data_IF_031530996329
#
_entry.id   IF_031530996329
#
_cell.length_a   1.000
_cell.length_b   1.000
_cell.length_c   1.000
_cell.angle_alpha   90.00
_cell.angle_beta   90.00
_cell.angle_gamma   90.00
#
_symmetry.space_group_name_H-M   'P 1'
#
loop_
_entity.id
_entity.type
_entity.pdbx_description
1 polymer ?
#
# COMPACT_ATOMS: atom_id res chain seq x y z
N UNK A 1 -10.82 4.22 10.90
CA UNK A 1 -10.08 5.43 10.25
C UNK A 1 -9.58 4.26 8.75
N UNK A 2 -9.51 4.99 7.37
CA UNK A 2 -8.76 4.23 6.52
C UNK A 2 -7.56 4.27 6.77
N UNK A 3 -7.38 2.73 6.28
CA UNK A 3 -5.80 2.02 5.83
C UNK A 3 -5.93 1.81 4.65
N UNK A 4 -4.47 1.47 4.31
CA UNK A 4 -4.04 1.23 3.04
C UNK A 4 -2.95 -0.18 3.24
N UNK A 5 -3.38 -1.28 2.29
CA UNK A 5 -3.26 -2.32 2.33
C UNK A 5 -2.20 -2.67 1.09
N UNK A 6 -0.86 -3.13 1.46
CA UNK A 6 -0.35 -3.50 0.79
C UNK A 6 0.30 -5.17 0.98
N UNK A 7 1.03 -5.60 -0.06
CA UNK A 7 1.57 -7.27 -0.11
C UNK A 7 3.14 -7.18 0.72
N UNK A 8 2.90 -7.49 2.09
CA UNK A 8 4.04 -7.72 2.47
C UNK A 8 5.61 -8.06 1.96
N UNK A 9 5.34 -8.93 0.65
CA UNK A 9 6.30 -9.22 -0.14
C UNK A 9 6.66 -8.70 -1.15
N UNK A 10 5.79 -7.61 -1.41
CA UNK A 10 6.73 -7.08 -3.16
C UNK A 10 6.33 -5.93 -2.81
N UNK A 11 5.39 -5.27 -1.65
CA UNK A 11 4.78 -3.79 -1.50
C UNK A 11 3.33 -3.45 -2.47
N UNK A 12 3.25 -4.39 -3.16
CA UNK A 12 2.18 -4.05 -4.15
C UNK A 12 0.27 -3.25 -3.45
N UNK A 13 0.30 -2.54 -3.44
CA UNK A 13 -1.02 -1.50 -3.52
C UNK A 13 -1.91 -2.85 -3.28
N UNK A 14 -3.03 -3.01 -2.56
CA UNK A 14 -3.61 -4.64 -2.54
C UNK A 14 -5.33 -3.66 -2.48
N UNK A 15 -5.56 -2.16 -2.07
CA UNK A 15 -6.83 -1.35 -1.98
C UNK A 15 -6.60 -0.85 -0.21
N UNK A 16 -7.88 -0.19 -0.46
CA UNK A 16 -8.09 0.88 1.27
C UNK A 16 -8.93 -0.36 1.79
N UNK A 17 -8.89 0.20 3.15
CA UNK A 17 -9.70 -1.14 4.23
C UNK A 17 -10.28 0.07 5.46
N UNK A 18 -11.20 -0.05 6.37
CA UNK A 18 -11.20 0.47 7.47
C UNK A 18 -10.83 -0.17 9.13
N UNK A 19 -10.39 0.37 9.88
CA UNK A 19 -9.73 -0.17 10.73
C UNK A 19 -10.38 0.91 11.85
N UNK A 20 -10.75 -0.05 13.28
CA UNK A 20 -11.39 1.35 14.09
C UNK A 20 -10.28 1.76 15.12
N UNK A 21 -10.60 2.81 15.54
CA UNK A 21 -9.70 3.64 16.63
C UNK A 21 -9.06 3.12 17.21
N UNK A 22 -9.84 2.14 18.16
CA UNK A 22 -9.01 1.65 18.82
C UNK A 22 -7.57 0.68 18.64
N UNK A 23 -7.69 -0.24 17.85
CA UNK A 23 -6.66 -0.82 17.16
C UNK A 23 -5.15 0.11 16.67
N UNK A 24 -5.74 1.47 16.45
CA UNK A 24 -4.67 2.04 16.23
C UNK A 24 -4.02 2.83 17.74
N UNK A 25 -4.83 2.70 18.67
CA UNK A 25 -4.61 3.47 20.11
C UNK A 25 -3.33 2.98 20.56
N UNK A 26 -3.24 1.60 20.08
CA UNK A 26 -2.22 0.40 20.66
C UNK A 26 -0.89 0.14 19.68
N UNK A 27 -0.63 1.15 18.54
CA UNK A 27 0.37 1.81 17.28
C UNK A 27 0.26 0.41 16.35
N UNK A 28 -0.54 -0.42 16.59
CA UNK A 28 -0.56 -1.83 16.04
C UNK A 28 -1.76 -1.54 14.33
N UNK A 29 -0.85 -1.25 13.64
CA UNK A 29 -1.30 -1.68 12.22
C UNK A 29 -1.91 -2.77 11.94
N UNK A 30 -2.29 -3.49 11.16
CA UNK A 30 -2.23 -4.99 10.77
C UNK A 30 -1.13 -4.85 9.96
N UNK A 31 -0.28 -6.17 10.08
CA UNK A 31 0.49 -7.07 8.94
C UNK A 31 0.02 -6.46 7.53
N UNK A 32 1.23 -5.44 7.00
CA UNK A 32 0.64 -5.33 5.30
C UNK A 32 0.07 -4.14 5.47
N UNK A 33 -0.31 -3.37 6.26
CA UNK A 33 -0.89 -1.82 5.90
C UNK A 33 -0.25 -0.72 7.16
N UNK A 34 -0.59 0.37 6.13
CA UNK A 34 -0.08 1.45 6.53
C UNK A 34 -1.55 2.64 7.01
N UNK A 35 -1.22 3.27 7.20
CA UNK A 35 -2.43 4.86 7.63
C UNK A 35 -1.97 5.80 6.48
N UNK A 36 -0.89 5.29 5.81
CA UNK A 36 -0.23 6.64 4.56
C UNK A 36 -0.78 6.54 2.97
N UNK A 37 -1.49 7.39 2.91
CA UNK A 37 -2.27 6.96 1.48
C UNK A 37 -1.40 7.26 0.28
N UNK A 38 -1.67 6.16 -0.44
CA UNK A 38 -0.75 5.95 -2.07
C UNK A 38 -0.72 7.16 -2.89
N UNK A 39 0.19 7.93 -2.96
CA UNK A 39 0.01 8.78 -4.04
C UNK A 39 -1.07 9.23 -5.63
N UNK A 40 -1.43 9.94 -5.49
CA UNK A 40 -2.34 9.86 -7.09
C UNK A 40 -1.70 8.76 -8.23
N UNK A 41 -2.49 7.69 -8.71
CA UNK A 41 -1.73 6.93 -9.93
C UNK A 41 -3.06 6.41 -10.79
N UNK A 42 -2.51 6.62 -12.04
CA UNK A 42 -2.87 6.24 -13.32
C UNK A 42 -3.02 4.66 -13.50
N UNK A 43 -3.91 4.37 -14.45
CA UNK A 43 -4.15 2.74 -15.52
C UNK A 43 -2.82 1.98 -15.29
N UNK A 44 -1.31 2.76 -15.58
CA UNK A 44 -0.33 2.05 -16.18
C UNK A 44 0.82 2.20 -15.25
N UNK A 45 0.31 2.62 -13.67
CA UNK A 45 1.00 2.82 -12.94
C UNK A 45 0.71 1.75 -11.28
N UNK A 46 1.06 1.31 -10.72
CA UNK A 46 1.43 0.49 -9.90
C UNK A 46 1.68 0.99 -8.36
N UNK A 47 1.06 1.50 -7.20
CA UNK A 47 1.68 2.11 -5.89
C UNK A 47 2.51 0.93 -5.30
N UNK A 48 3.64 0.69 -4.87
CA UNK A 48 4.31 0.07 -4.22
C UNK A 48 4.84 0.29 -2.73
N UNK A 49 4.19 -0.03 -1.52
CA UNK A 49 5.00 0.38 -0.42
C UNK A 49 6.43 -0.21 -0.02
N UNK A 50 7.10 0.70 0.12
CA UNK A 50 8.74 0.66 1.01
C UNK A 50 8.25 0.73 2.04
N UNK A 51 8.54 -0.44 2.66
CA UNK A 51 8.43 -0.57 4.54
C UNK A 51 9.55 -0.40 5.22
N UNK A 52 10.65 -0.43 4.73
CA UNK A 52 11.76 0.24 4.86
C UNK A 52 12.33 1.85 4.83
N UNK A 53 11.12 2.52 3.75
CA UNK A 53 11.69 3.97 3.56
C UNK A 53 10.46 4.68 4.00
N UNK A 54 9.64 3.24 4.60
CA UNK A 54 8.55 4.05 5.37
C UNK A 54 7.59 5.44 4.52
N UNK A 55 7.30 4.71 2.65
CA UNK A 55 6.89 5.33 1.66
C UNK A 55 6.20 4.52 1.05
N UNK A 56 5.39 5.54 -0.20
CA UNK A 56 4.96 4.56 -1.01
C UNK A 56 5.52 5.30 -2.60
N UNK A 57 6.15 4.62 -3.46
CA UNK A 57 6.65 4.67 -4.63
C UNK A 57 5.47 4.14 -5.83
N UNK A 58 5.22 5.13 -6.89
CA UNK A 58 5.13 4.76 -7.92
C UNK A 58 5.90 4.16 -9.28
N UNK A 59 5.64 2.75 -9.61
CA UNK A 59 6.54 1.60 -9.80
C UNK A 59 5.32 1.89 -11.75
N UNK A 60 6.05 2.41 -12.71
CA UNK A 60 5.57 1.79 -14.18
C UNK A 60 4.98 0.57 -13.89
N UNK A 61 3.54 -0.28 -14.11
CA UNK A 61 3.47 -1.19 -14.81
C UNK A 61 3.90 -2.35 -15.89
N UNK A 62 4.83 -2.54 -16.18
CA UNK A 62 5.64 -3.16 -17.43
C UNK A 62 4.49 -3.93 -17.34
N UNK A 63 3.58 -3.90 -18.42
CA UNK A 63 2.67 -4.88 -19.01
C UNK A 63 3.88 -5.78 -19.56
N UNK A 64 4.20 -6.82 -19.15
CA UNK A 64 5.39 -8.22 -19.56
C UNK A 64 4.12 -8.43 -20.38
N UNK A 65 4.31 -7.68 -21.95
CA UNK A 65 3.79 -8.57 -22.86
C UNK A 65 4.87 -9.52 -23.15
N UNK A 66 3.93 -10.77 -22.59
CA UNK A 66 4.84 -12.26 -23.17
C UNK A 66 4.06 -12.47 -24.54
N UNK A 67 5.00 -12.75 -25.40
CA UNK A 67 4.97 -13.43 -27.06
C UNK A 67 3.60 -13.96 -26.66
#
# INVERSE_FOLDING_TARGET
MKIYLFNMENGIYLGEDFADEATFAEGLLPLGATSMAPPPFQRREVPVFIAEENRWELKARLLTQRP
#
